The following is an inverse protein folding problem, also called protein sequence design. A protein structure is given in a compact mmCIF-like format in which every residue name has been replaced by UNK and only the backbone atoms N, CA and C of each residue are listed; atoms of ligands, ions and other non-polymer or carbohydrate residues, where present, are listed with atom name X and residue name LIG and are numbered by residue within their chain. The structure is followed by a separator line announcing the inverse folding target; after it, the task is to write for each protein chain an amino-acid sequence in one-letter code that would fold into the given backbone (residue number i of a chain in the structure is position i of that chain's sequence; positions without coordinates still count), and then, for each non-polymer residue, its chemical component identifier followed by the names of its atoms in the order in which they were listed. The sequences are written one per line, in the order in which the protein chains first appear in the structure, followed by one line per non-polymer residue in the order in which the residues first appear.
data_IF_629358706650
#
_entry.id   IF_629358706650
#
_cell.length_a   1.000
_cell.length_b   1.000
_cell.length_c   1.000
_cell.angle_alpha   90.00
_cell.angle_beta   90.00
_cell.angle_gamma   90.00
#
_symmetry.space_group_name_H-M   'P 1'
#
loop_
_entity.id
_entity.type
_entity.pdbx_description
1 polymer ?
#
# COMPACT_ATOMS: atom_id res chain seq x y z
N UNK A 1 -14.74 16.14 9.78
CA UNK A 1 -15.59 16.39 8.54
C UNK A 1 -17.02 16.40 8.97
N UNK A 2 -17.76 17.09 8.68
CA UNK A 2 -19.09 17.25 8.75
C UNK A 2 -20.18 15.72 8.22
N UNK A 3 -20.94 15.22 9.05
CA UNK A 3 -21.27 13.98 8.27
C UNK A 3 -22.27 14.10 6.96
N UNK A 4 -23.06 14.96 6.76
CA UNK A 4 -23.70 14.72 5.10
C UNK A 4 -21.99 15.09 4.18
N UNK A 5 -21.28 15.03 4.59
CA UNK A 5 -19.99 15.48 3.65
C UNK A 5 -19.70 14.05 4.22
N UNK A 6 -19.50 13.70 4.88
CA UNK A 6 -18.63 11.98 5.02
C UNK A 6 -19.39 10.83 4.55
N UNK A 7 -21.00 11.02 4.20
CA UNK A 7 -21.61 9.98 3.77
C UNK A 7 -21.58 10.24 2.35
N UNK A 8 -21.46 11.74 1.59
CA UNK A 8 -20.93 11.86 0.43
C UNK A 8 -19.77 10.99 -0.34
N UNK A 9 -18.75 11.69 0.32
CA UNK A 9 -17.42 10.94 0.50
C UNK A 9 -17.39 9.32 0.54
N UNK A 10 -18.12 8.88 1.33
CA UNK A 10 -18.04 7.12 1.54
C UNK A 10 -18.97 6.72 0.55
N UNK A 11 -20.16 7.37 0.02
CA UNK A 11 -21.16 6.55 -1.24
C UNK A 11 -20.20 6.88 -2.56
N UNK A 12 -19.23 7.90 -2.82
CA UNK A 12 -18.61 8.30 -3.92
C UNK A 12 -17.56 7.04 -3.73
N UNK A 13 -16.24 7.02 -2.89
CA UNK A 13 -15.43 6.53 -2.76
C UNK A 13 -15.83 4.47 -2.79
N UNK A 14 -17.14 4.30 -2.39
CA UNK A 14 -17.64 2.88 -2.35
C UNK A 14 -18.08 2.24 -3.85
N UNK A 15 -18.73 3.42 -4.34
CA UNK A 15 -19.42 3.18 -5.50
C UNK A 15 -18.01 2.76 -6.87
N UNK A 16 -16.88 3.80 -6.53
CA UNK A 16 -15.21 3.75 -7.21
C UNK A 16 -15.23 2.12 -6.91
N UNK A 17 -14.94 1.88 -5.67
CA UNK A 17 -14.33 0.26 -5.25
C UNK A 17 -15.47 -1.11 -5.69
N UNK A 18 -16.41 -0.60 -5.82
CA UNK A 18 -17.47 -1.65 -6.53
C UNK A 18 -17.21 -1.91 -8.00
N UNK A 19 -17.09 -0.22 -8.41
CA UNK A 19 -17.25 -0.54 -10.35
C UNK A 19 -15.14 -1.11 -10.42
N UNK A 20 -14.41 -0.72 -9.75
CA UNK A 20 -13.39 -1.48 -9.80
C UNK A 20 -13.13 -3.11 -9.75
N UNK A 21 -13.91 -3.16 -8.60
CA UNK A 21 -14.62 -4.91 -8.78
C UNK A 21 -14.69 -5.20 -9.56
N UNK A 22 -16.17 -4.88 -10.00
CA UNK A 22 -16.64 -5.44 -11.23
C UNK A 22 -15.77 -5.31 -12.62
N UNK A 23 -15.21 -4.10 -12.78
CA UNK A 23 -13.90 -4.23 -13.96
C UNK A 23 -12.97 -5.12 -13.85
N UNK A 24 -12.98 -5.32 -12.60
CA UNK A 24 -11.79 -6.70 -12.15
C UNK A 24 -12.14 -7.68 -12.60
N UNK A 25 -13.29 -7.96 -11.95
CA UNK A 25 -14.09 -9.27 -12.55
C UNK A 25 -14.12 -9.68 -13.70
N UNK A 26 -14.85 -8.84 -14.31
CA UNK A 26 -14.99 -9.04 -15.72
C UNK A 26 -13.91 -9.14 -16.90
N UNK A 27 -12.28 -8.03 -16.86
CA UNK A 27 -11.61 -8.34 -17.33
C UNK A 27 -10.58 -9.35 -16.66
N UNK A 28 -10.83 -10.25 -15.03
CA UNK A 28 -10.27 -11.26 -15.25
C UNK A 28 -8.79 -11.59 -15.17
N UNK A 29 -7.82 -12.23 -15.41
CA UNK A 29 -6.60 -12.77 -16.11
C UNK A 29 -6.00 -11.75 -16.50
N UNK A 30 -6.58 -10.89 -16.80
CA UNK A 30 -5.77 -9.74 -18.29
C UNK A 30 -4.47 -9.05 -16.97
N UNK A 31 -5.01 -8.77 -15.42
CA UNK A 31 -4.18 -8.16 -14.71
C UNK A 31 -3.00 -8.70 -14.48
N UNK A 32 -1.73 -8.17 -14.44
CA UNK A 32 -0.68 -8.86 -13.84
C UNK A 32 -0.93 -9.34 -12.22
N UNK A 33 -1.99 -8.59 -11.25
CA UNK A 33 -1.90 -9.36 -10.12
C UNK A 33 -3.08 -10.17 -9.88
N UNK A 34 -3.29 -11.03 -10.93
CA UNK A 34 -4.23 -12.07 -10.97
C UNK A 34 -3.34 -13.43 -11.58
N UNK A 35 -2.26 -13.09 -11.75
CA UNK A 35 -1.13 -14.20 -12.52
C UNK A 35 -0.59 -14.76 -11.38
N UNK A 36 -0.24 -15.81 -11.52
CA UNK A 36 1.11 -16.58 -10.34
C UNK A 36 2.16 -16.08 -10.68
N UNK A 37 3.01 -15.27 -11.64
CA UNK A 37 4.01 -15.02 -12.12
C UNK A 37 4.08 -13.85 -10.58
N UNK A 38 3.05 -13.15 -10.59
CA UNK A 38 3.13 -11.56 -9.42
C UNK A 38 3.38 -12.69 -8.11
N UNK A 39 2.27 -13.39 -8.22
CA UNK A 39 2.12 -14.08 -6.73
C UNK A 39 3.75 -14.93 -6.25
N UNK A 40 4.40 -15.64 -7.13
CA UNK A 40 5.69 -15.64 -7.21
C UNK A 40 6.87 -14.70 -7.25
N UNK A 41 6.25 -13.72 -7.54
CA UNK A 41 7.70 -12.28 -7.28
C UNK A 41 7.04 -11.77 -6.07
N UNK A 42 5.65 -12.25 -5.49
CA UNK A 42 6.17 -11.44 -4.15
C UNK A 42 6.67 -12.52 -2.99
N UNK A 43 5.85 -14.20 -3.26
CA UNK A 43 6.78 -14.93 -2.29
C UNK A 43 8.03 -15.46 -2.07
N UNK A 44 9.09 -14.61 -2.48
CA UNK A 44 10.37 -14.29 -2.73
C UNK A 44 11.17 -14.02 -1.50
N UNK A 45 12.17 -15.01 -0.70
CA UNK A 45 12.05 -15.34 0.71
C UNK A 45 12.59 -14.02 1.58
N UNK A 46 13.20 -12.71 0.75
CA UNK A 46 13.39 -12.05 1.72
C UNK A 46 12.55 -10.38 1.15
N UNK A 47 11.26 -10.76 0.05
CA UNK A 47 10.32 -9.85 0.61
C UNK A 47 9.41 -10.06 1.50
N UNK A 48 9.06 -11.59 1.73
CA UNK A 48 8.82 -12.42 2.97
C UNK A 48 8.88 -11.58 4.51
N UNK A 49 10.27 -11.94 4.07
CA UNK A 49 11.35 -11.33 5.69
C UNK A 49 10.98 -10.17 6.23
N UNK A 50 11.48 -9.35 4.83
CA UNK A 50 11.05 -7.44 5.11
C UNK A 50 9.83 -7.37 5.75
N UNK A 51 8.49 -7.62 4.57
CA UNK A 51 7.79 -7.60 5.10
C UNK A 51 7.10 -7.83 6.41
N UNK A 52 7.50 -9.43 7.08
CA UNK A 52 7.29 -9.73 7.92
C UNK A 52 7.42 -8.75 9.23
N UNK A 53 8.97 -8.65 9.23
CA UNK A 53 9.74 -7.48 9.91
C UNK A 53 8.66 -6.10 10.00
N UNK A 54 9.01 -5.90 8.90
CA UNK A 54 7.76 -4.58 8.67
C UNK A 54 6.47 -4.53 9.45
N UNK A 55 5.73 -5.00 9.26
CA UNK A 55 4.21 -5.52 9.85
C UNK A 55 4.16 -5.88 10.98
N UNK A 56 4.99 -6.72 11.32
CA UNK A 56 5.06 -6.70 13.09
C UNK A 56 5.56 -5.58 13.54
N UNK A 57 6.34 -4.64 13.17
CA UNK A 57 7.32 -3.53 13.73
C UNK A 57 6.02 -2.51 14.34
N UNK A 58 4.78 -2.14 13.10
CA UNK A 58 3.54 -1.55 12.68
C UNK A 58 2.74 -1.85 13.63
N UNK A 59 2.63 -3.08 13.45
CA UNK A 59 1.38 -3.54 14.28
C UNK A 59 2.25 -3.11 16.04
N UNK A 60 3.52 -3.45 16.39
CA UNK A 60 4.03 -3.08 17.90
C UNK A 60 4.36 -1.43 18.04
N UNK A 61 4.56 -0.65 16.66
CA UNK A 61 4.85 0.64 17.55
C UNK A 61 3.43 1.29 17.25
N UNK A 62 2.17 0.93 15.89
CA UNK A 62 0.74 1.75 16.30
C UNK A 62 -0.24 2.15 17.29
N UNK A 63 -0.02 1.29 18.34
CA UNK A 63 -0.31 1.43 19.54
C UNK A 63 -0.19 2.32 20.42
N UNK A 64 1.06 2.10 19.97
CA UNK A 64 1.72 3.20 21.35
C UNK A 64 2.45 4.54 20.55
N UNK A 65 1.92 4.95 19.57
CA UNK A 65 2.03 6.32 18.99
C UNK A 65 1.07 7.18 19.83
N UNK A 66 0.22 6.78 20.59
CA UNK A 66 -0.58 7.63 21.44
C UNK A 66 -1.99 8.13 20.27
N UNK A 67 -2.04 8.19 19.30
CA UNK A 67 -3.19 8.07 18.20
C UNK A 67 -3.76 6.98 18.69
N UNK A 68 -5.28 7.38 18.68
CA UNK A 68 -6.39 6.69 19.66
C UNK A 68 -6.93 5.96 17.77
N UNK A 69 -6.37 6.55 16.81
CA UNK A 69 -7.02 6.08 15.47
C UNK A 69 -6.14 4.70 15.14
N UNK A 70 -4.94 4.71 15.57
CA UNK A 70 -3.86 3.68 15.12
C UNK A 70 -4.03 2.20 16.08
N UNK A 71 -4.05 1.13 15.59
CA UNK A 71 -4.43 0.24 16.45
C UNK A 71 -3.49 -1.43 15.48
N UNK A 72 -3.95 -2.19 15.99
CA UNK A 72 -2.87 -3.30 15.67
C UNK A 72 -3.63 -3.68 14.33
N UNK A 73 -5.05 -3.95 14.50
CA UNK A 73 -6.18 -4.34 13.47
C UNK A 73 -5.25 -3.62 12.11
N UNK A 74 -6.02 -2.27 12.23
CA UNK A 74 -5.84 -1.26 11.32
C UNK A 74 -4.15 -1.23 10.64
N UNK A 75 -2.99 -1.33 11.18
CA UNK A 75 -1.77 -1.11 11.16
C UNK A 75 -1.21 -2.64 10.18
N UNK A 76 -2.03 -4.09 10.77
CA UNK A 76 -1.89 -5.18 10.26
C UNK A 76 -2.07 -5.26 8.81
N UNK A 77 -3.16 -4.72 8.10
CA UNK A 77 -3.73 -5.03 7.35
C UNK A 77 -3.58 -4.00 6.54
N UNK A 78 -3.44 -2.63 6.54
CA UNK A 78 -2.90 -1.65 5.93
C UNK A 78 -1.17 -2.22 5.26
N UNK A 79 -0.44 -2.80 6.00
CA UNK A 79 0.65 -3.48 5.76
C UNK A 79 0.41 -4.31 5.15
N UNK A 80 -0.60 -5.47 5.01
CA UNK A 80 -0.94 -6.89 4.29
C UNK A 80 -1.37 -6.28 3.25
N UNK A 81 -2.27 -4.77 2.55
CA UNK A 81 -2.44 -4.52 1.55
C UNK A 81 -1.59 -3.69 0.69
N UNK A 82 -0.81 -3.13 1.42
CA UNK A 82 0.47 -2.72 0.85
C UNK A 82 1.12 -3.35 0.54
N UNK A 83 1.30 -4.62 1.02
CA UNK A 83 2.74 -5.50 0.89
C UNK A 83 2.41 -6.16 -0.52
N UNK A 84 0.69 -6.48 -0.83
CA UNK A 84 -0.04 -7.54 -1.89
C UNK A 84 -0.18 -6.39 -2.73
N UNK A 85 -0.86 -5.42 -2.86
CA UNK A 85 -1.34 -4.35 -4.06
C UNK A 85 -0.30 -3.15 -4.55
N UNK A 86 0.68 -2.55 -4.11
CA UNK A 86 1.57 -1.33 -3.92
C UNK A 86 2.74 -2.03 -5.11
N UNK A 87 3.12 -2.72 -4.89
CA UNK A 87 4.12 -3.46 -6.31
C UNK A 87 3.18 -3.31 -7.46
N UNK A 88 2.05 -3.89 -7.93
CA UNK A 88 1.64 -4.08 -8.63
C UNK A 88 1.03 -2.64 -9.54
N UNK A 89 0.31 -2.00 -7.77
CA UNK A 89 -0.53 -0.21 -7.90
C UNK A 89 0.51 0.66 -9.34
N UNK A 90 1.88 0.41 -8.26
CA UNK A 90 2.45 1.22 -8.85
C UNK A 90 3.26 1.44 -10.44
N UNK A 91 3.30 -0.21 -10.42
CA UNK A 91 3.79 -0.58 -11.93
C UNK A 91 3.21 -0.53 -13.24
N UNK A 92 1.54 -0.46 -12.57
CA UNK A 92 0.35 -0.02 -13.54
C UNK A 92 0.52 1.25 -13.85
N UNK A 93 0.33 1.88 -12.92
CA UNK A 93 0.34 3.60 -13.04
C UNK A 93 1.76 4.65 -13.72
N UNK A 94 2.93 3.79 -13.46
CA UNK A 94 4.22 4.38 -14.08
C UNK A 94 4.06 3.47 -15.64
N UNK A 95 3.49 2.43 -15.63
CA UNK A 95 3.25 1.54 -17.06
C UNK A 95 2.58 2.84 -18.07
N UNK A 96 1.15 3.33 -17.75
CA UNK A 96 0.36 4.30 -17.93
C UNK A 96 1.19 4.83 -18.14
N UNK A 97 1.46 6.26 -17.44
CA UNK A 97 1.95 7.67 -17.69
C UNK A 97 3.39 7.11 -18.88
N UNK A 98 4.23 6.40 -17.88
CA UNK A 98 5.64 6.71 -19.24
C UNK A 98 5.42 6.16 -20.58
N UNK A 99 5.03 4.56 -20.66
CA UNK A 99 4.64 4.16 -21.56
C UNK A 99 3.19 4.11 -22.41
N UNK A 100 2.27 4.97 -21.96
CA UNK A 100 0.97 4.75 -22.62
C UNK A 100 0.66 3.04 -22.79
N UNK A 101 0.93 2.15 -22.17
CA UNK A 101 1.01 0.24 -22.03
C UNK A 101 -0.20 -0.48 -21.27
N UNK A 102 -0.24 0.66 -20.32
CA UNK A 102 -1.69 0.21 -19.48
C UNK A 102 -3.12 0.64 -19.90
N UNK A 103 -3.98 -0.21 -20.76
CA UNK A 103 -5.21 0.04 -20.79
C UNK A 103 -5.79 1.25 -19.29
N UNK A 104 -6.74 2.23 -20.10
CA UNK A 104 -7.14 2.99 -18.88
C UNK A 104 -7.85 2.28 -17.75
N UNK A 105 -8.23 1.33 -18.40
CA UNK A 105 -9.50 0.15 -17.12
C UNK A 105 -8.71 -0.46 -15.99
N UNK A 106 -7.89 -0.51 -16.48
CA UNK A 106 -5.47 -1.39 -15.25
C UNK A 106 -5.66 -0.15 -14.28
N UNK A 107 -5.60 0.77 -14.92
CA UNK A 107 -4.95 2.03 -14.53
C UNK A 107 -5.87 2.46 -13.23
N UNK A 108 -7.60 2.83 -13.60
CA UNK A 108 -8.69 2.70 -12.93
C UNK A 108 -8.55 2.10 -11.94
N UNK A 109 -8.49 0.56 -12.03
CA UNK A 109 -8.24 -0.48 -10.78
C UNK A 109 -7.38 0.07 -9.59
N UNK A 110 -6.19 -0.11 -10.39
CA UNK A 110 -5.06 0.26 -9.84
C UNK A 110 -4.90 1.87 -8.75
N UNK A 111 -5.41 2.69 -9.22
CA UNK A 111 -6.26 4.08 -8.95
C UNK A 111 -7.12 3.53 -7.21
N UNK A 112 -7.89 2.82 -7.76
CA UNK A 112 -8.99 2.08 -6.01
C UNK A 112 -8.29 1.54 -5.65
N UNK A 113 -7.63 0.79 -5.93
CA UNK A 113 -6.75 -0.32 -5.00
C UNK A 113 -5.60 0.20 -4.59
N UNK A 114 -5.23 1.45 -4.73
CA UNK A 114 -4.12 2.99 -4.31
C UNK A 114 -4.68 3.25 -3.11
N UNK A 115 -5.62 3.85 -3.43
CA UNK A 115 -6.48 4.79 -2.08
C UNK A 115 -7.36 3.74 -1.52
N UNK A 116 -8.25 2.83 -1.53
CA UNK A 116 -8.22 1.94 -0.79
C UNK A 116 -7.16 1.30 0.15
N UNK A 117 -6.16 0.58 -0.69
CA UNK A 117 -5.09 0.38 0.39
C UNK A 117 -4.65 1.07 1.53
N UNK A 118 -4.42 2.98 0.69
CA UNK A 118 -3.96 3.86 1.84
C UNK A 118 -5.06 4.51 2.60
N UNK A 119 -5.82 4.67 2.07
CA UNK A 119 -6.69 4.89 3.35
C UNK A 119 -8.24 4.29 3.45
N UNK A 120 -8.80 4.21 2.19
CA UNK A 120 -10.65 4.42 2.70
C UNK A 120 -10.88 2.55 3.38
N UNK A 121 -10.05 2.07 3.67
CA UNK A 121 -9.88 0.34 4.45
C UNK A 121 -9.38 0.95 5.70
N UNK A 122 -8.73 2.10 5.95
CA UNK A 122 -8.82 2.74 7.31
C UNK A 122 -9.65 3.22 7.60
N UNK A 123 -10.08 4.62 6.75
CA UNK A 123 -10.96 4.83 7.23
C UNK A 123 -12.68 4.11 7.35
N UNK A 124 -12.92 3.37 6.35
CA UNK A 124 -13.97 2.48 6.80
C UNK A 124 -14.01 1.60 7.99
N UNK A 125 -12.78 1.46 8.74
CA UNK A 125 -12.27 0.26 9.87
C UNK A 125 -12.91 1.21 11.13
N UNK A 126 -12.44 2.87 10.89
CA UNK A 126 -12.69 3.37 12.01
C UNK A 126 -13.82 4.37 11.95
N UNK A 127 -14.42 4.49 10.70
CA UNK A 127 -15.96 5.07 10.65
C UNK A 127 -17.03 4.08 11.51
N UNK A 128 -16.36 2.43 11.10
CA UNK A 128 -17.62 1.27 11.58
C UNK A 128 -16.96 1.04 13.22
N UNK A 129 -15.60 0.94 13.54
CA UNK A 129 -15.47 0.72 15.15
C UNK A 129 -16.02 1.94 15.88
N UNK A 130 -15.59 2.90 15.79
CA UNK A 130 -15.65 4.06 16.67
C UNK A 130 -16.75 4.31 16.71
N UNK A 131 -17.87 4.20 15.68
CA UNK A 131 -19.82 4.79 16.13
C UNK A 131 -20.27 2.94 16.75
N UNK A 132 -19.31 2.27 16.72
CA UNK A 132 -20.09 0.74 17.14
C UNK A 132 -20.87 0.30 16.54
N UNK A 133 -20.79 0.25 14.90
CA UNK A 133 -21.29 -0.50 13.84
C UNK A 133 -21.81 0.18 12.76
N UNK A 134 -21.88 -0.34 11.81
CA UNK A 134 -22.10 0.32 10.50
C UNK A 134 -23.28 1.04 10.28
N UNK A 135 -24.44 0.68 11.13
CA UNK A 135 -25.68 1.53 11.16
C UNK A 135 -25.88 2.68 12.13
N UNK A 136 -25.08 2.39 12.99
CA UNK A 136 -24.43 3.62 13.81
C UNK A 136 -23.34 4.77 12.77
N UNK A 137 -22.34 3.97 12.43
CA UNK A 137 -21.65 4.70 11.42
C UNK A 137 -22.42 5.32 10.73
N UNK A 138 -23.36 5.13 10.29
CA UNK A 138 -24.01 5.73 8.90
C UNK A 138 -24.92 7.35 8.98
N UNK A 139 -25.41 6.88 10.51
CA UNK A 139 -26.29 7.80 11.12
C UNK A 139 -25.60 8.75 12.34
N UNK A 140 -24.12 8.45 12.65
CA UNK A 140 -23.92 9.37 13.76
C UNK A 140 -22.37 9.58 13.80
N UNK A 141 -21.42 8.49 12.68
CA UNK A 141 -20.29 8.54 12.35
C UNK A 141 -19.33 10.07 12.02
N UNK A 142 -18.12 9.71 12.32
CA UNK A 142 -17.47 11.10 12.39
C UNK A 142 -15.79 10.47 11.42
N UNK A 143 -15.48 11.19 10.60
CA UNK A 143 -13.83 10.94 10.14
C UNK A 143 -13.26 11.75 11.00
N UNK A 144 -11.84 11.38 11.01
CA UNK A 144 -10.65 12.36 12.03
C UNK A 144 -10.51 13.25 11.26
N UNK A 145 -10.23 14.31 12.00
CA UNK A 145 -9.28 15.61 11.55
C UNK A 145 -8.40 15.58 10.68
N UNK A 146 -7.74 14.46 10.58
CA UNK A 146 -6.03 14.31 10.31
C UNK A 146 -6.59 13.17 8.97
N UNK A 147 -8.14 12.91 8.83
CA UNK A 147 -8.47 11.94 7.28
C UNK A 147 -7.32 12.72 6.54
N UNK A 148 -7.30 14.03 5.84
CA UNK A 148 -6.74 14.03 4.54
C UNK A 148 -5.02 14.19 4.59
N UNK A 149 -4.33 14.46 5.64
CA UNK A 149 -3.46 13.98 5.98
C UNK A 149 -3.08 12.99 6.03
N UNK A 150 -3.81 11.79 6.97
CA UNK A 150 -3.43 10.59 6.54
C UNK A 150 -3.43 10.04 5.19
N UNK A 151 -4.08 10.16 4.21
CA UNK A 151 -4.10 10.34 2.78
C UNK A 151 -3.00 10.43 2.03
N UNK A 152 -2.52 11.35 2.28
CA UNK A 152 -1.34 11.88 1.37
C UNK A 152 -0.23 11.35 2.24
N UNK A 153 0.44 10.75 3.52
CA UNK A 153 1.05 10.27 4.25
C UNK A 153 1.26 9.15 3.62
N UNK A 154 0.05 8.31 4.09
CA UNK A 154 -0.29 6.38 3.57
C UNK A 154 0.14 6.43 1.85
N UNK A 155 -0.09 7.46 1.33
CA UNK A 155 -0.18 7.50 -0.24
C UNK A 155 1.13 7.35 -0.29
N UNK A 156 2.13 8.08 0.28
CA UNK A 156 4.10 8.50 0.21
C UNK A 156 4.10 7.06 0.81
N UNK A 157 4.03 6.55 1.74
CA UNK A 157 4.17 5.16 2.14
C UNK A 157 4.26 4.20 1.33
N UNK A 158 2.94 3.70 0.84
CA UNK A 158 2.32 2.84 0.00
C UNK A 158 3.28 3.12 -1.62
N UNK A 159 3.21 3.96 -2.10
CA UNK A 159 4.18 4.26 -2.77
C UNK A 159 5.93 3.58 -2.73
N UNK A 160 6.22 4.10 -1.33
CA UNK A 160 7.68 3.73 -1.35
C UNK A 160 7.81 2.62 -0.89
N UNK A 161 6.85 1.46 -0.29
CA UNK A 161 6.67 0.52 -0.43
C UNK A 161 6.83 -0.05 -1.74
N UNK A 162 5.44 0.10 -2.65
CA UNK A 162 5.93 -0.13 -3.97
C UNK A 162 6.77 -0.33 -4.30
N UNK A 163 7.70 0.70 -4.14
CA UNK A 163 9.43 0.74 -4.87
C UNK A 163 9.89 0.02 -4.64
N UNK A 164 10.08 -0.53 -3.08
CA UNK A 164 11.12 -0.97 -2.77
C UNK A 164 10.74 -2.69 -2.89
N UNK A 165 9.80 -3.25 -2.96
CA UNK A 165 9.08 -4.36 -2.93
C UNK A 165 9.20 -4.99 -4.50
N UNK A 166 9.02 -3.79 -5.94
CA UNK A 166 9.76 -3.56 -6.87
C UNK A 166 11.14 -3.67 -7.01
N UNK A 167 12.06 -3.73 -6.31
CA UNK A 167 13.19 -3.37 -6.65
C UNK A 167 13.72 -5.20 -7.13
N UNK A 168 14.39 -4.85 -7.95
CA UNK A 168 14.93 -6.21 -9.00
C UNK A 168 16.15 -6.07 -9.25
N UNK A 169 17.11 -7.00 -9.63
CA UNK A 169 18.14 -7.19 -10.09
C UNK A 169 18.36 -8.01 -11.44
N UNK A 170 18.52 -7.18 -12.43
CA UNK A 170 18.16 -8.20 -14.24
C UNK A 170 19.59 -8.66 -13.98
N UNK A 171 19.73 -9.79 -14.92
CA UNK A 171 21.15 -10.65 -15.27
C UNK A 171 21.87 -9.67 -16.30
N UNK A 172 22.00 -8.94 -16.88
CA UNK A 172 22.46 -7.74 -17.29
C UNK A 172 22.23 -6.56 -17.23
N UNK A 173 22.95 -5.78 -16.61
CA UNK A 173 22.66 -4.29 -15.50
C UNK A 173 22.92 -3.74 -16.67
N UNK A 174 22.17 -2.74 -17.26
CA UNK A 174 21.77 -1.71 -17.22
C UNK A 174 22.24 -0.14 -17.07
N UNK A 175 22.26 -0.73 -15.41
CA UNK A 175 21.82 0.56 -14.63
C UNK A 175 23.70 0.68 -13.81
N UNK A 176 23.65 1.98 -13.37
CA UNK A 176 24.77 2.07 -12.95
C UNK A 176 25.09 0.70 -11.24
N UNK A 177 24.04 0.99 -10.70
CA UNK A 177 23.57 0.44 -9.33
C UNK A 177 23.34 -1.14 -9.51
N UNK A 178 23.19 -1.78 -10.37
CA UNK A 178 22.75 -2.90 -11.04
C UNK A 178 21.35 -3.33 -10.40
N UNK A 179 20.76 -2.17 -9.90
CA UNK A 179 19.51 -2.98 -9.75
C UNK A 179 18.12 -1.76 -10.42
N UNK A 180 17.02 -2.31 -10.75
CA UNK A 180 16.37 -1.77 -11.70
C UNK A 180 14.76 -2.17 -10.52
N UNK A 181 13.53 -1.48 -10.97
CA UNK A 181 11.92 -1.86 -10.75
C UNK A 181 11.82 -2.73 -11.42
N UNK A 182 10.95 -4.21 -11.18
CA UNK A 182 10.44 -5.13 -11.76
C UNK A 182 9.59 -4.32 -12.67
N UNK A 183 8.72 -3.42 -12.41
CA UNK A 183 7.84 -3.22 -12.98
C UNK A 183 8.26 -2.31 -14.64
N UNK A 184 9.72 -2.15 -15.09
CA UNK A 184 10.20 -1.20 -16.11
C UNK A 184 10.60 -2.54 -17.20
N UNK A 185 10.83 -3.98 -16.56
CA UNK A 185 11.13 -4.93 -17.59
C UNK A 185 10.18 -5.25 -18.22
N UNK A 186 10.21 -6.12 -19.51
CA UNK A 186 9.24 -6.09 -21.01
C UNK A 186 8.64 -7.44 -20.13
N UNK A 187 9.13 -8.95 -19.83
CA UNK A 187 8.85 -9.87 -19.00
C UNK A 187 7.51 -9.11 -17.24
N UNK A 188 7.43 -8.13 -17.06
CA UNK A 188 6.97 -7.98 -15.78
C UNK A 188 5.11 -8.53 -15.86
N UNK A 189 5.07 -9.08 -14.86
CA UNK A 189 5.40 -9.34 -13.28
C UNK A 189 6.39 -10.47 -13.05
N UNK A 190 6.89 -11.60 -14.30
CA UNK A 190 7.99 -12.50 -14.02
C UNK A 190 8.88 -11.97 -12.89
N UNK A 191 9.69 -12.58 -12.09
CA UNK A 191 10.72 -12.44 -11.39
C UNK A 191 11.64 -12.97 -11.75
N UNK A 192 12.89 -12.21 -11.66
CA UNK A 192 14.30 -12.27 -12.03
C UNK A 192 15.09 -12.72 -10.87
N UNK A 193 15.96 -13.84 -10.39
CA UNK A 193 16.53 -13.77 -9.59
C UNK A 193 17.71 -12.87 -9.40
N UNK A 194 17.34 -12.43 -7.83
CA UNK A 194 18.31 -10.81 -7.31
C UNK A 194 19.61 -11.88 -6.32
N UNK A 195 20.82 -10.86 -6.57
CA UNK A 195 21.75 -11.28 -5.44
C UNK A 195 21.51 -10.73 -4.11
N UNK A 196 20.83 -11.06 -2.84
CA UNK A 196 20.30 -10.18 -2.00
C UNK A 196 21.42 -9.03 -1.67
N UNK A 197 22.46 -8.71 -1.92
CA UNK A 197 23.09 -7.71 -0.95
C UNK A 197 22.83 -5.79 -1.99
N UNK A 198 22.90 -6.13 -3.55
CA UNK A 198 22.71 -5.04 -3.51
C UNK A 198 21.33 -4.40 -3.76
N UNK A 199 20.33 -5.52 -3.51
CA UNK A 199 18.97 -5.47 -3.49
C UNK A 199 18.46 -4.64 -1.83
N UNK A 200 19.26 -5.43 -0.58
CA UNK A 200 19.16 -4.83 0.82
C UNK A 200 19.66 -3.57 0.81
N UNK A 201 20.69 -3.29 0.40
CA UNK A 201 20.97 -2.15 0.40
C UNK A 201 20.06 -0.96 0.00
N UNK A 202 19.29 -0.98 -0.98
CA UNK A 202 18.44 -0.06 -1.39
C UNK A 202 17.01 0.04 -0.90
N UNK A 203 16.78 -1.13 -0.45
CA UNK A 203 15.67 -1.53 0.28
C UNK A 203 16.09 -0.89 1.66
N UNK A 204 17.20 -0.86 2.47
CA UNK A 204 17.31 -0.15 3.64
C UNK A 204 17.13 1.22 3.60
N UNK A 205 17.61 2.05 2.49
CA UNK A 205 17.08 3.29 2.31
C UNK A 205 15.76 4.10 2.15
N UNK A 206 14.81 2.85 2.03
CA UNK A 206 13.48 2.70 1.73
C UNK A 206 13.14 2.69 3.20
N UNK A 207 13.50 1.71 3.92
CA UNK A 207 13.37 1.43 5.43
C UNK A 207 13.63 2.18 6.64
N UNK A 208 14.68 3.11 5.96
CA UNK A 208 15.22 4.57 6.83
C UNK A 208 14.30 5.46 6.81
N UNK A 209 13.97 5.63 5.41
CA UNK A 209 12.87 7.27 5.25
C UNK A 209 11.67 6.56 6.11
N UNK A 210 11.36 5.57 6.49
CA UNK A 210 9.96 4.63 7.07
C UNK A 210 10.23 5.18 8.49
N UNK A 211 11.60 4.16 9.05
CA UNK A 211 11.99 4.63 10.47
C UNK A 211 12.08 6.44 10.76
N UNK A 212 12.87 6.75 9.81
CA UNK A 212 12.57 8.60 10.46
C UNK A 212 11.58 8.99 10.29
N UNK A 213 10.35 9.04 9.32
CA UNK A 213 8.98 9.50 9.88
C UNK A 213 8.33 8.30 11.04
N UNK A 214 8.62 7.37 11.34
CA UNK A 214 7.83 6.89 12.29
C UNK A 214 8.58 7.38 13.77
N UNK A 215 9.75 7.35 13.59
CA UNK A 215 10.93 7.71 14.71
C UNK A 215 10.16 8.96 16.18
N UNK A 216 9.34 10.15 15.59
CA UNK A 216 8.95 11.28 16.55
C UNK A 216 8.20 10.12 17.63
N UNK A 217 7.13 9.17 17.37
CA UNK A 217 6.16 8.33 17.63
C UNK A 217 7.03 7.03 18.54
N UNK A 218 8.13 6.52 18.11
CA UNK A 218 8.59 5.46 18.74
C UNK A 218 9.44 5.99 20.17
N UNK A 219 9.66 7.62 19.54
CA UNK A 219 10.91 8.38 20.88
C UNK A 219 9.71 8.49 21.93
N UNK A 220 8.24 9.52 21.78
CA UNK A 220 7.11 9.49 23.33
C UNK A 220 7.26 7.86 23.07
N UNK A 221 6.57 7.19 22.53
CA UNK A 221 6.48 5.67 23.03
C UNK A 221 7.35 5.45 24.42
N UNK A 222 8.46 5.18 23.91
CA UNK A 222 9.67 5.78 24.98
C UNK A 222 10.11 5.88 26.01
N UNK A 223 9.82 7.70 25.82
CA UNK A 223 9.52 8.54 26.72
C UNK A 223 8.91 7.84 28.15
N UNK A 224 7.52 7.96 27.39
CA UNK A 224 6.65 7.86 28.66
C UNK A 224 6.39 6.30 29.44
N UNK A 225 7.29 5.17 29.51
CA UNK A 225 7.48 3.87 29.58
C UNK A 225 8.69 3.90 30.39
#
# INVERSE_FOLDING_TARGET
MPLDRARVYVTCWATAVVIAIVLAALRGRTFAIATSAYWRARATPWKLALFAVAALGMMIIAPRTGDPTWDRVDAGFMALFTYLTAPWTLGVLVRAIRARRAPWVEAYVAACTWLFSASWSYDLYIFVRDAGGFSAAWSRGFYPLTWSSNLVASSLLYAAGGACFSLSAPDAPDTRLGVTFSFLEPDWPAERAAPPRRVALLALAFVLVVAAMLGPFVWVALRDH
#
